data_IF_519253100409
#
_entry.id   IF_519253100409
#
_cell.length_a   1.000
_cell.length_b   1.000
_cell.length_c   1.000
_cell.angle_alpha   90.00
_cell.angle_beta   90.00
_cell.angle_gamma   90.00
#
_symmetry.space_group_name_H-M   'P 1'
#
loop_
_entity.id
_entity.type
_entity.pdbx_description
1 polymer ?
#
# COMPACT_ATOMS: atom_id res chain seq x y z
N UNK A 1 24.76 -16.80 37.41
CA UNK A 1 24.71 -15.53 36.63
C UNK A 1 24.35 -15.52 35.34
N UNK A 2 23.66 -14.95 34.97
CA UNK A 2 23.14 -14.41 33.82
C UNK A 2 23.30 -12.97 33.75
N UNK A 3 24.23 -12.86 33.79
CA UNK A 3 24.99 -11.20 33.72
C UNK A 3 24.74 -11.09 32.16
N UNK A 4 23.54 -10.01 31.81
CA UNK A 4 23.38 -9.71 30.33
C UNK A 4 24.55 -8.76 29.87
N UNK A 5 25.43 -9.35 29.35
CA UNK A 5 26.48 -8.90 28.28
C UNK A 5 25.97 -7.66 27.70
N UNK A 6 26.20 -6.40 28.18
CA UNK A 6 25.65 -5.51 27.48
C UNK A 6 27.21 -5.00 26.48
N UNK A 7 27.31 -4.79 25.35
CA UNK A 7 27.81 -4.53 24.20
C UNK A 7 28.30 -3.00 24.09
N UNK A 8 29.78 -2.93 24.87
CA UNK A 8 30.44 -1.58 24.95
C UNK A 8 30.05 -0.47 23.87
N UNK A 9 30.00 -1.21 22.58
CA UNK A 9 30.15 -0.75 21.26
C UNK A 9 28.60 -0.28 21.32
N UNK A 10 27.36 -0.66 21.75
CA UNK A 10 26.24 -0.46 21.73
C UNK A 10 25.84 -1.09 20.11
N UNK A 11 26.51 -1.78 19.26
CA UNK A 11 26.35 -2.27 17.99
C UNK A 11 25.11 -3.55 18.16
N UNK A 12 25.19 -4.11 18.74
CA UNK A 12 23.86 -5.46 19.34
C UNK A 12 22.87 -4.54 19.86
N UNK A 13 22.94 -3.74 20.80
CA UNK A 13 21.76 -2.72 20.34
C UNK A 13 20.89 -1.85 19.10
N UNK A 14 21.97 -1.60 18.45
CA UNK A 14 21.42 -1.02 17.09
C UNK A 14 20.77 -1.98 16.11
N UNK A 15 21.72 -2.85 15.86
CA UNK A 15 21.14 -4.37 15.41
C UNK A 15 19.96 -4.70 15.62
N UNK A 16 19.65 -4.68 16.82
CA UNK A 16 18.11 -5.07 17.22
C UNK A 16 16.86 -4.58 17.23
N UNK A 17 17.30 -2.81 17.29
CA UNK A 17 16.92 -1.40 16.80
C UNK A 17 16.13 -1.77 15.48
N UNK A 18 17.36 -2.22 14.31
CA UNK A 18 16.99 -2.04 13.13
C UNK A 18 15.96 -3.79 13.09
N UNK A 19 16.08 -4.78 13.18
CA UNK A 19 15.65 -5.69 13.14
C UNK A 19 14.32 -6.05 13.69
N UNK A 20 13.96 -4.90 14.98
CA UNK A 20 12.92 -4.43 15.14
C UNK A 20 12.02 -3.25 14.89
N UNK A 21 12.52 -3.23 13.69
CA UNK A 21 11.88 -2.17 13.17
C UNK A 21 11.17 -2.56 12.22
N UNK A 22 9.86 -2.80 12.45
CA UNK A 22 8.77 -3.56 11.64
C UNK A 22 8.87 -2.71 10.33
N UNK A 23 9.35 -3.18 9.11
CA UNK A 23 8.98 -2.24 8.18
C UNK A 23 7.63 -1.46 8.03
N UNK A 24 7.90 -0.03 7.44
CA UNK A 24 7.14 0.84 7.55
C UNK A 24 5.73 0.06 6.67
N UNK A 25 4.21 -0.56 7.02
CA UNK A 25 3.50 -0.88 6.27
C UNK A 25 3.08 -0.12 5.07
N UNK A 26 3.62 0.03 3.97
CA UNK A 26 4.17 0.39 2.44
C UNK A 26 2.11 0.74 2.09
N UNK A 27 1.33 1.65 3.03
CA UNK A 27 0.13 2.25 2.71
C UNK A 27 0.10 1.88 0.60
N UNK A 28 -0.74 0.98 0.61
CA UNK A 28 -0.76 0.67 -0.57
C UNK A 28 -1.98 2.10 -1.28
N UNK A 29 -1.04 2.25 -2.26
CA UNK A 29 -1.54 3.42 -3.34
C UNK A 29 -3.55 3.52 -3.38
N UNK A 30 -4.27 4.68 -3.58
CA UNK A 30 -5.62 4.95 -3.79
C UNK A 30 -6.20 4.53 -4.51
N UNK A 31 -7.03 3.24 -4.65
CA UNK A 31 -7.69 2.45 -5.88
C UNK A 31 -8.96 3.65 -6.28
N UNK A 32 -9.45 4.98 -5.42
CA UNK A 32 -10.07 5.63 -5.84
C UNK A 32 -10.29 6.61 -7.72
N UNK A 33 -9.31 6.70 -8.07
CA UNK A 33 -8.92 7.09 -9.12
C UNK A 33 -9.33 6.21 -10.33
N UNK A 34 -9.11 4.91 -10.22
CA UNK A 34 -9.13 3.67 -10.66
C UNK A 34 -10.73 3.22 -10.72
N UNK A 35 -11.58 3.30 -9.81
CA UNK A 35 -12.66 3.63 -10.06
C UNK A 35 -13.63 4.37 -10.28
N UNK A 36 -13.21 5.51 -10.17
CA UNK A 36 -14.09 6.52 -10.67
C UNK A 36 -13.85 6.52 -12.46
N UNK A 37 -12.55 6.36 -12.99
CA UNK A 37 -12.04 5.90 -14.50
C UNK A 37 -13.06 4.74 -14.52
N UNK A 38 -13.70 3.84 -14.32
CA UNK A 38 -13.88 2.12 -14.64
C UNK A 38 -15.24 3.03 -14.52
N UNK A 39 -16.05 3.39 -13.61
CA UNK A 39 -17.57 4.08 -13.82
C UNK A 39 -18.08 5.12 -14.87
N UNK A 40 -16.63 6.08 -15.11
CA UNK A 40 -16.93 6.71 -16.31
C UNK A 40 -17.15 6.17 -17.64
N UNK A 41 -16.46 5.13 -17.68
CA UNK A 41 -16.07 4.38 -18.79
C UNK A 41 -17.55 3.44 -19.08
N UNK A 42 -18.17 2.79 -18.05
CA UNK A 42 -19.03 1.82 -18.17
C UNK A 42 -20.28 2.94 -18.45
N UNK A 43 -20.49 3.95 -18.03
CA UNK A 43 -21.87 4.97 -18.45
C UNK A 43 -21.36 5.93 -20.18
N UNK A 44 -19.98 5.33 -20.19
CA UNK A 44 -20.12 5.76 -21.58
C UNK A 44 -20.03 4.84 -22.44
N UNK A 45 -20.13 3.41 -22.12
CA UNK A 45 -20.49 2.62 -23.33
C UNK A 45 -21.83 2.40 -22.85
N UNK A 46 -22.68 2.05 -21.56
CA UNK A 46 -24.54 2.20 -21.66
C UNK A 46 -24.97 3.34 -22.70
N UNK A 47 -24.30 4.63 -22.72
CA UNK A 47 -24.61 5.54 -23.64
C UNK A 47 -24.62 5.04 -25.12
N UNK A 48 -23.45 4.92 -25.23
CA UNK A 48 -23.48 4.35 -26.58
C UNK A 48 -24.20 3.11 -26.99
N UNK A 49 -24.41 2.05 -26.10
CA UNK A 49 -24.89 1.11 -26.43
C UNK A 49 -26.57 1.75 -26.58
N UNK A 50 -27.23 2.28 -25.80
CA UNK A 50 -28.36 3.11 -25.95
C UNK A 50 -28.46 3.88 -27.53
N UNK A 51 -27.58 4.57 -27.82
CA UNK A 51 -28.23 5.90 -28.79
C UNK A 51 -27.57 4.42 -30.23
N UNK A 52 -26.67 3.61 -30.16
CA UNK A 52 -26.69 2.57 -31.24
C UNK A 52 -27.61 1.79 -31.11
N UNK A 53 -28.46 1.67 -30.41
CA UNK A 53 -30.16 0.43 -30.40
C UNK A 53 -31.03 1.40 -30.99
N UNK A 54 -31.01 2.96 -30.16
CA UNK A 54 -31.92 3.57 -31.03
C UNK A 54 -31.73 4.57 -32.19
N UNK A 55 -30.84 4.49 -32.69
CA UNK A 55 -30.28 5.07 -33.94
C UNK A 55 -31.07 4.26 -35.25
#
# INVERSE_FOLDING_TARGET
>A
MSDEYVDPSGSTEAFRAFQAAEPAATQAPPRLPLIIGAAVVAVAVIALAGWLALA
#
